data_IF_132217661261
#
_entry.id   IF_132217661261
#
_cell.length_a   1.000
_cell.length_b   1.000
_cell.length_c   1.000
_cell.angle_alpha   90.00
_cell.angle_beta   90.00
_cell.angle_gamma   90.00
#
_symmetry.space_group_name_H-M   'P 1'
#
loop_
_entity.id
_entity.type
_entity.pdbx_description
1 polymer ?
#
# COMPACT_ATOMS: atom_id res chain seq x y z
N UNK A 1 -12.32 -59.82 0.09
CA UNK A 1 -11.03 -59.50 0.40
C UNK A 1 -10.23 -58.54 -0.45
N UNK A 2 -10.06 -57.11 0.21
CA UNK A 2 -9.58 -56.31 1.23
C UNK A 2 -8.22 -56.89 1.58
N UNK A 3 -7.45 -55.62 0.98
CA UNK A 3 -6.04 -55.00 1.50
C UNK A 3 -6.18 -53.61 0.74
N UNK A 4 -6.12 -52.69 1.08
CA UNK A 4 -5.17 -51.35 1.88
C UNK A 4 -4.18 -50.86 1.50
N UNK A 5 -4.24 -49.46 1.27
CA UNK A 5 -3.19 -49.04 1.17
C UNK A 5 -4.28 -47.52 2.04
N UNK A 6 -3.95 -47.02 3.57
CA UNK A 6 -4.42 -45.83 3.96
C UNK A 6 -4.03 -44.54 3.67
N UNK A 7 -4.71 -43.99 4.14
CA UNK A 7 -4.47 -42.34 3.66
C UNK A 7 -5.26 -42.30 4.92
N UNK A 8 -4.41 -41.73 5.99
CA UNK A 8 -4.82 -40.82 7.31
C UNK A 8 -5.36 -38.63 6.71
N UNK A 9 -6.54 -38.98 6.50
CA UNK A 9 -6.93 -37.42 6.13
C UNK A 9 -7.11 -37.31 8.30
N UNK A 10 -6.31 -36.29 8.77
CA UNK A 10 -7.02 -35.74 10.07
C UNK A 10 -7.90 -34.42 9.43
N UNK A 11 -9.11 -34.22 9.82
CA UNK A 11 -9.69 -33.39 10.09
C UNK A 11 -10.00 -32.92 11.72
N UNK A 12 -8.91 -31.96 11.57
CA UNK A 12 -9.26 -31.10 13.00
C UNK A 12 -10.52 -30.58 13.23
N UNK A 13 -11.32 -30.87 13.57
CA UNK A 13 -12.67 -29.81 13.90
C UNK A 13 -12.16 -28.66 15.23
N UNK A 14 -11.93 -27.81 14.70
CA UNK A 14 -11.63 -26.78 15.62
C UNK A 14 -13.43 -25.90 16.17
N UNK A 15 -13.98 -26.34 16.84
CA UNK A 15 -15.34 -26.21 17.69
C UNK A 15 -15.22 -24.36 17.77
N UNK A 16 -15.85 -23.44 16.67
CA UNK A 16 -15.72 -22.44 17.06
C UNK A 16 -16.88 -21.94 18.17
N UNK A 17 -16.04 -21.49 19.52
CA UNK A 17 -17.03 -21.12 20.49
C UNK A 17 -17.75 -19.73 20.17
N UNK A 18 -19.02 -19.61 20.23
CA UNK A 18 -19.70 -18.65 19.77
C UNK A 18 -18.92 -17.29 20.93
N UNK A 19 -18.54 -15.81 20.64
CA UNK A 19 -18.01 -15.27 21.57
C UNK A 19 -19.60 -15.07 22.84
N UNK A 20 -19.13 -15.12 24.12
CA UNK A 20 -20.40 -14.29 25.13
C UNK A 20 -20.55 -12.85 24.71
N UNK A 21 -21.16 -12.57 24.38
CA UNK A 21 -21.68 -11.29 24.66
C UNK A 21 -21.31 -10.37 26.31
N UNK A 22 -20.17 -9.32 26.19
CA UNK A 22 -19.61 -8.93 27.12
C UNK A 22 -20.39 -7.69 27.31
N UNK A 23 -21.13 -7.37 28.39
CA UNK A 23 -21.80 -6.45 28.02
C UNK A 23 -20.65 -5.70 28.41
N UNK A 24 -20.49 -4.22 28.34
CA UNK A 24 -19.48 -3.66 29.13
C UNK A 24 -19.89 -3.04 30.65
N UNK A 25 -19.10 -3.09 31.27
CA UNK A 25 -19.61 -3.36 32.99
C UNK A 25 -18.67 -1.34 33.13
N UNK A 26 -20.28 -0.56 33.53
CA UNK A 26 -19.63 0.75 33.64
C UNK A 26 -18.95 1.08 34.45
N UNK A 27 -18.56 0.73 35.56
CA UNK A 27 -17.87 0.73 36.83
C UNK A 27 -15.85 -0.07 36.60
N UNK A 28 -15.46 -0.66 35.49
CA UNK A 28 -14.30 -0.42 35.46
C UNK A 28 -13.18 0.94 36.08
N UNK A 29 -12.51 0.99 36.69
CA UNK A 29 -12.15 2.33 36.55
C UNK A 29 -10.90 2.43 35.31
N UNK A 30 -11.04 3.71 34.44
CA UNK A 30 -10.03 4.10 33.34
C UNK A 30 -8.63 4.00 33.75
N UNK A 31 -8.00 2.83 33.18
CA UNK A 31 -6.67 2.53 33.15
C UNK A 31 -5.95 3.83 33.21
N UNK A 32 -5.37 4.53 33.92
CA UNK A 32 -4.20 5.40 33.62
C UNK A 32 -3.26 4.72 33.03
N UNK A 33 -3.36 5.49 31.68
CA UNK A 33 -1.92 4.98 30.72
C UNK A 33 -0.52 4.87 31.78
N UNK A 34 0.04 3.72 32.03
CA UNK A 34 1.09 3.67 31.81
C UNK A 34 2.06 4.77 32.18
N UNK A 35 2.74 4.96 32.46
CA UNK A 35 3.85 6.60 32.42
C UNK A 35 4.76 5.96 31.23
N UNK A 36 4.57 6.70 29.95
CA UNK A 36 5.54 6.26 29.26
C UNK A 36 7.33 6.47 29.58
N UNK A 37 7.97 5.53 29.58
CA UNK A 37 9.26 5.75 29.58
C UNK A 37 10.14 6.61 29.27
N UNK A 38 11.47 7.25 29.73
CA UNK A 38 12.05 8.02 28.87
C UNK A 38 12.82 7.05 28.16
N UNK A 39 13.33 5.57 28.06
CA UNK A 39 13.68 4.92 26.86
C UNK A 39 12.64 3.10 27.20
N UNK A 40 12.43 3.16 26.07
CA UNK A 40 12.07 1.87 25.30
C UNK A 40 13.10 0.72 24.96
N UNK A 41 13.10 -0.25 25.63
CA UNK A 41 14.38 -1.03 24.47
C UNK A 41 13.76 -2.40 24.59
N UNK A 42 12.99 -2.62 25.31
CA UNK A 42 12.51 -4.43 24.93
C UNK A 42 11.00 -4.85 24.65
N UNK A 43 10.45 -5.19 24.02
CA UNK A 43 9.33 -5.99 23.60
C UNK A 43 8.02 -6.02 24.37
N UNK A 44 8.56 -6.35 25.69
CA UNK A 44 8.00 -6.68 27.12
C UNK A 44 7.27 -5.35 27.40
N UNK A 45 8.12 -4.02 27.61
CA UNK A 45 7.73 -2.79 27.23
C UNK A 45 6.81 -2.26 26.93
N UNK A 46 7.24 -2.25 25.22
CA UNK A 46 6.83 -1.91 24.59
C UNK A 46 4.96 -2.29 24.51
N UNK A 47 4.88 -3.81 24.65
CA UNK A 47 3.64 -4.46 24.42
C UNK A 47 2.65 -3.95 25.62
N UNK A 48 3.87 -3.71 27.07
CA UNK A 48 2.40 -3.39 27.68
C UNK A 48 1.83 -1.66 27.88
N UNK A 49 2.74 -0.82 26.82
CA UNK A 49 2.39 0.42 26.65
C UNK A 49 1.41 0.32 25.30
N UNK A 50 1.74 -0.36 24.56
CA UNK A 50 0.62 -0.34 23.62
C UNK A 50 -0.75 -0.72 24.18
N UNK A 51 -1.12 -2.12 25.16
CA UNK A 51 -1.80 -2.58 25.21
C UNK A 51 -2.71 -1.59 26.06
N UNK A 52 -1.66 -0.21 26.87
CA UNK A 52 -2.29 0.44 27.75
C UNK A 52 -3.22 1.59 26.99
N UNK A 53 -2.60 1.93 25.84
CA UNK A 53 -2.85 2.94 24.77
C UNK A 53 -4.24 2.25 24.05
N UNK A 54 -4.35 0.80 23.97
CA UNK A 54 -5.64 0.29 23.32
C UNK A 54 -6.75 0.46 24.21
N UNK A 55 -6.58 0.32 25.55
CA UNK A 55 -7.15 0.56 26.60
C UNK A 55 -8.32 1.74 27.20
N UNK A 56 -7.31 2.78 26.80
CA UNK A 56 -7.77 3.92 27.36
C UNK A 56 -8.20 4.96 26.10
N UNK A 57 -8.81 4.53 25.19
CA UNK A 57 -9.65 5.08 23.73
C UNK A 57 -10.66 5.65 24.18
N UNK A 58 -10.18 6.82 24.65
CA UNK A 58 -11.30 7.88 24.72
C UNK A 58 -11.37 9.20 24.30
N UNK A 59 -10.14 9.40 23.25
CA UNK A 59 -9.84 10.56 22.53
C UNK A 59 -9.10 10.17 21.52
N UNK A 60 -9.07 10.84 20.20
CA UNK A 60 -8.11 10.83 19.23
C UNK A 60 -6.44 11.38 19.75
N UNK A 61 -6.94 13.05 19.88
CA UNK A 61 -5.82 13.21 20.18
C UNK A 61 -4.89 12.63 21.36
N UNK A 62 -5.08 12.31 22.43
CA UNK A 62 -4.49 11.16 23.20
C UNK A 62 -3.80 10.11 23.01
N UNK A 63 -4.80 9.39 21.77
CA UNK A 63 -3.90 8.32 21.07
C UNK A 63 -2.79 8.73 20.93
N UNK A 64 -3.11 9.95 19.74
CA UNK A 64 -1.89 10.66 18.97
C UNK A 64 -0.46 10.71 19.67
N UNK A 65 -0.89 12.00 20.73
CA UNK A 65 0.06 12.47 21.55
C UNK A 65 1.22 10.97 22.01
N UNK A 66 0.42 9.76 22.68
CA UNK A 66 1.18 9.30 23.41
C UNK A 66 1.91 7.79 22.63
N UNK A 67 1.10 7.79 21.17
CA UNK A 67 2.16 7.29 20.36
C UNK A 67 3.42 7.91 20.03
N UNK A 68 3.26 8.74 19.72
CA UNK A 68 4.34 10.03 19.39
C UNK A 68 5.63 9.85 20.86
N UNK A 69 5.38 10.17 21.70
CA UNK A 69 6.11 9.90 22.92
C UNK A 69 6.51 8.72 22.81
N UNK A 70 5.97 7.70 22.58
CA UNK A 70 6.63 6.30 22.58
C UNK A 70 7.33 6.29 21.64
N UNK A 71 7.11 6.48 20.54
CA UNK A 71 8.27 6.54 19.19
C UNK A 71 9.27 7.14 19.17
N UNK A 72 9.36 8.45 19.99
CA UNK A 72 10.62 9.39 20.79
C UNK A 72 11.08 8.23 21.75
N UNK A 73 10.62 7.45 22.60
CA UNK A 73 11.43 7.16 23.79
C UNK A 73 11.87 5.57 22.83
N UNK A 74 11.35 4.73 21.76
CA UNK A 74 12.05 3.79 21.29
C UNK A 74 13.29 3.84 21.56
N UNK A 75 14.71 3.17 21.57
CA UNK A 75 15.75 2.74 21.64
C UNK A 75 15.80 1.74 20.67
N UNK A 76 16.36 1.90 19.43
CA UNK A 76 16.69 1.11 18.43
C UNK A 76 17.73 0.06 18.51
N UNK A 77 17.40 -1.28 18.39
CA UNK A 77 18.23 -2.12 18.63
C UNK A 77 19.57 -2.47 16.94
N UNK A 78 20.60 -2.61 17.54
CA UNK A 78 21.50 -2.49 16.19
C UNK A 78 20.64 -3.31 14.56
N UNK A 79 20.88 -2.67 13.90
CA UNK A 79 20.24 -3.39 12.21
C UNK A 79 20.69 -4.14 12.54
N UNK A 80 20.39 -5.23 11.28
CA UNK A 80 20.86 -6.56 10.73
C UNK A 80 21.81 -6.45 9.58
N UNK A 81 22.83 -7.54 9.95
CA UNK A 81 23.86 -7.46 9.16
C UNK A 81 23.92 -7.83 7.67
N UNK A 82 22.96 -8.29 7.37
CA UNK A 82 22.70 -8.81 5.71
C UNK A 82 21.29 -8.94 5.60
N UNK A 83 20.86 -8.57 4.16
CA UNK A 83 19.40 -8.87 3.92
C UNK A 83 18.71 -9.90 4.22
N UNK A 84 19.63 -11.15 4.00
CA UNK A 84 18.15 -12.21 4.49
C UNK A 84 18.06 -12.45 5.86
N UNK A 85 18.89 -11.70 6.88
CA UNK A 85 18.88 -11.39 8.40
C UNK A 85 18.13 -10.57 8.47
N UNK A 86 17.88 -9.34 7.60
CA UNK A 86 16.56 -8.09 7.85
C UNK A 86 15.07 -8.96 7.62
N UNK A 87 14.90 -9.49 6.49
CA UNK A 87 14.03 -10.50 5.66
C UNK A 87 12.99 -11.41 6.85
N UNK A 88 14.49 -11.96 7.62
CA UNK A 88 14.05 -13.03 9.05
C UNK A 88 13.45 -12.37 9.90
N UNK A 89 14.15 -11.08 10.29
CA UNK A 89 13.99 -10.60 11.48
C UNK A 89 12.54 -9.49 11.37
N UNK A 90 12.09 -9.00 10.40
CA UNK A 90 10.76 -8.66 10.09
C UNK A 90 10.04 -9.68 10.34
N UNK A 91 9.92 -11.03 9.53
CA UNK A 91 9.05 -12.16 9.45
C UNK A 91 8.44 -12.51 11.17
N UNK A 92 10.06 -12.13 11.91
CA UNK A 92 9.99 -12.76 13.18
C UNK A 92 8.81 -11.77 14.10
N UNK A 93 9.30 -10.19 13.60
CA UNK A 93 8.44 -9.57 14.40
C UNK A 93 6.65 -9.30 14.03
N UNK A 94 6.34 -9.76 12.85
CA UNK A 94 5.20 -9.85 12.33
C UNK A 94 4.76 -11.02 12.95
N UNK A 95 4.76 -12.18 12.77
CA UNK A 95 4.34 -13.27 13.34
C UNK A 95 4.13 -13.24 14.55
N UNK A 96 5.44 -12.61 15.53
CA UNK A 96 4.49 -12.47 17.09
C UNK A 96 3.37 -11.57 17.47
N UNK A 97 3.06 -10.75 16.37
CA UNK A 97 1.95 -9.87 16.38
C UNK A 97 1.14 -9.47 14.97
N UNK A 98 0.78 -10.72 14.50
CA UNK A 98 0.13 -10.86 13.07
C UNK A 98 -1.32 -9.58 12.78
N UNK A 99 -1.83 -8.90 13.62
CA UNK A 99 -2.58 -8.18 13.57
C UNK A 99 -2.91 -7.05 14.18
N UNK A 100 -1.78 -6.76 14.99
CA UNK A 100 -1.69 -5.28 15.83
C UNK A 100 -0.54 -4.83 14.66
N UNK A 101 -1.07 -3.63 14.19
CA UNK A 101 -0.54 -2.62 13.19
C UNK A 101 0.56 -1.63 14.40
N UNK A 102 -0.21 -1.08 15.11
CA UNK A 102 0.59 -0.34 16.03
C UNK A 102 1.74 -1.33 16.35
N UNK A 103 1.56 -1.90 16.97
CA UNK A 103 2.18 -3.11 18.29
C UNK A 103 3.66 -3.09 17.19
N UNK A 104 3.31 -3.76 15.88
CA UNK A 104 4.36 -4.08 14.62
C UNK A 104 5.20 -2.82 14.05
N UNK A 105 4.30 -2.18 13.74
CA UNK A 105 5.33 -0.40 13.85
C UNK A 105 5.82 -0.16 14.32
N UNK A 106 5.89 -0.23 15.90
CA UNK A 106 6.46 -0.02 17.09
C UNK A 106 8.14 -1.06 17.15
N UNK A 107 7.60 -2.20 16.74
CA UNK A 107 8.63 -3.50 17.19
C UNK A 107 9.53 -3.69 16.17
N UNK A 108 9.14 -2.71 14.84
CA UNK A 108 10.14 -2.62 13.79
C UNK A 108 10.82 -1.71 13.96
N UNK A 109 10.55 -0.71 14.50
CA UNK A 109 11.16 0.20 15.07
C UNK A 109 12.56 -0.02 16.10
N UNK A 110 12.14 -0.63 17.20
CA UNK A 110 12.47 -0.91 18.34
C UNK A 110 13.66 -2.40 18.11
N UNK A 111 13.37 -3.04 16.93
CA UNK A 111 14.20 -3.73 16.59
C UNK A 111 15.74 -3.49 15.62
N UNK A 112 15.54 -2.17 15.53
CA UNK A 112 16.49 -1.71 14.46
C UNK A 112 16.09 -2.34 12.89
N UNK A 113 14.78 -2.32 13.09
CA UNK A 113 14.53 -2.79 11.26
C UNK A 113 13.69 -1.44 10.72
N UNK A 114 13.92 -0.56 11.17
CA UNK A 114 13.87 0.59 10.52
C UNK A 114 14.82 1.51 9.78
N UNK A 115 14.96 2.39 9.20
CA UNK A 115 16.03 3.74 8.92
C UNK A 115 16.29 4.10 10.75
N UNK A 116 17.74 4.13 11.08
CA UNK A 116 17.80 4.79 12.35
C UNK A 116 17.25 5.60 13.10
N UNK A 117 16.55 6.95 12.13
CA UNK A 117 15.45 8.09 12.89
C UNK A 117 14.53 8.41 12.11
N UNK A 118 13.39 8.01 12.57
CA UNK A 118 12.08 7.65 11.71
C UNK A 118 11.33 9.36 11.59
N UNK A 119 12.30 9.89 12.60
CA UNK A 119 12.13 11.82 13.07
C UNK A 119 12.36 12.10 12.67
N UNK A 120 13.81 11.92 11.79
CA UNK A 120 14.61 13.15 10.39
C UNK A 120 13.85 12.37 9.58
N UNK A 121 13.98 11.12 9.61
CA UNK A 121 13.13 10.38 7.99
C UNK A 121 12.13 11.54 7.36
N UNK A 122 11.08 12.00 8.71
CA UNK A 122 9.34 12.36 7.95
C UNK A 122 10.19 13.95 7.45
N UNK A 123 11.19 14.74 8.39
CA UNK A 123 11.65 15.92 7.70
C UNK A 123 12.44 16.03 6.53
N UNK A 124 13.13 14.65 5.76
CA UNK A 124 14.19 14.88 5.07
C UNK A 124 14.05 14.54 3.84
N UNK A 125 12.92 13.96 3.18
CA UNK A 125 12.56 14.04 1.81
C UNK A 125 12.01 14.82 1.25
N UNK A 126 13.33 16.02 0.99
CA UNK A 126 12.70 17.21 0.16
C UNK A 126 11.60 16.83 -1.24
N UNK A 127 11.77 15.30 -1.43
CA UNK A 127 11.66 14.99 -3.34
C UNK A 127 10.26 14.49 -2.68
N UNK A 128 9.24 14.41 -1.53
CA UNK A 128 7.99 14.36 -1.17
C UNK A 128 6.83 15.67 -0.91
N UNK A 129 7.49 16.50 -1.66
CA UNK A 129 6.76 17.86 -1.95
C UNK A 129 5.57 17.87 -2.72
N UNK A 130 4.20 17.90 -2.34
CA UNK A 130 3.12 18.55 -2.78
C UNK A 130 2.78 19.74 -3.86
N UNK A 131 3.97 20.19 -3.82
CA UNK A 131 3.97 21.67 -4.50
C UNK A 131 4.98 21.54 -5.78
N UNK A 132 5.34 20.38 -6.21
CA UNK A 132 6.63 20.81 -7.46
C UNK A 132 6.13 21.57 -8.55
N UNK A 133 7.05 22.12 -9.11
CA UNK A 133 7.28 23.05 -9.97
C UNK A 133 7.21 22.25 -11.34
N UNK A 134 6.32 22.27 -12.34
CA UNK A 134 5.94 21.30 -13.60
C UNK A 134 5.47 22.48 -14.61
N UNK A 135 6.68 23.01 -15.38
CA UNK A 135 6.53 24.06 -16.44
C UNK A 135 5.62 23.89 -17.52
N UNK A 136 5.99 22.44 -18.16
CA UNK A 136 5.82 22.13 -19.46
C UNK A 136 4.10 21.94 -19.65
N UNK A 137 3.77 22.89 -20.26
CA UNK A 137 2.33 22.67 -20.74
C UNK A 137 2.00 21.50 -21.94
N UNK A 138 0.99 20.65 -21.09
CA UNK A 138 0.52 20.06 -22.07
C UNK A 138 -0.37 19.99 -23.39
N UNK A 139 0.34 19.28 -24.51
CA UNK A 139 -0.34 20.05 -25.63
C UNK A 139 -1.05 18.23 -26.66
N UNK A 140 -2.96 18.51 -26.72
CA UNK A 140 -3.63 19.41 -26.66
C UNK A 140 -3.37 19.45 -24.98
N UNK A 141 -4.09 20.55 -24.39
CA UNK A 141 -4.64 20.44 -23.13
C UNK A 141 -5.30 19.53 -22.31
N UNK A 142 -5.07 19.07 -20.85
CA UNK A 142 -5.52 17.64 -20.63
C UNK A 142 -6.62 18.26 -19.69
N UNK A 143 -6.85 19.47 -19.10
CA UNK A 143 -7.58 20.00 -17.95
C UNK A 143 -8.56 21.28 -18.92
N UNK A 144 -9.54 21.12 -18.42
CA UNK A 144 -10.52 20.78 -17.24
C UNK A 144 -11.12 18.99 -17.62
N UNK A 145 -11.07 19.08 -18.85
CA UNK A 145 -10.89 17.31 -19.30
C UNK A 145 -10.42 17.00 -20.60
N UNK A 146 -9.70 16.01 -20.06
CA UNK A 146 -9.04 15.52 -21.84
C UNK A 146 -10.09 14.52 -22.96
N UNK A 147 -11.34 14.17 -22.11
CA UNK A 147 -12.46 13.63 -22.99
C UNK A 147 -14.06 14.25 -22.36
N UNK A 148 -14.63 14.44 -23.21
CA UNK A 148 -16.09 14.33 -22.95
C UNK A 148 -16.44 13.80 -21.48
N UNK A 149 -16.43 12.38 -22.04
CA UNK A 149 -16.56 10.83 -20.88
C UNK A 149 -16.14 11.04 -19.77
N UNK A 150 -14.88 12.24 -19.60
CA UNK A 150 -13.79 12.01 -18.32
C UNK A 150 -15.16 12.41 -17.07
N UNK A 151 -15.00 11.68 -15.66
CA UNK A 151 -15.49 12.57 -14.82
C UNK A 151 -15.03 14.25 -14.65
N UNK A 152 -15.33 15.09 -14.14
CA UNK A 152 -14.90 16.35 -13.24
C UNK A 152 -13.72 16.28 -12.52
N UNK A 153 -13.06 16.93 -12.52
CA UNK A 153 -11.64 17.09 -11.14
C UNK A 153 -12.67 17.99 -10.61
N UNK A 154 -12.65 17.74 -9.31
CA UNK A 154 -12.72 18.42 -7.92
C UNK A 154 -11.74 19.62 -7.53
N UNK A 155 -10.17 19.01 -7.79
CA UNK A 155 -8.97 20.22 -7.68
C UNK A 155 -8.93 20.89 -8.82
N UNK A 156 -7.61 21.73 -8.36
CA UNK A 156 -7.54 22.86 -9.31
C UNK A 156 -6.06 22.03 -10.05
N UNK A 157 -5.78 22.57 -11.29
CA UNK A 157 -4.93 22.09 -12.12
C UNK A 157 -3.61 22.37 -11.56
N UNK A 158 -3.72 23.19 -11.06
CA UNK A 158 -2.02 23.90 -10.02
C UNK A 158 -1.74 22.61 -9.00
N UNK A 159 -2.56 22.55 -8.13
CA UNK A 159 -2.86 20.92 -6.97
C UNK A 159 -2.41 19.96 -7.44
N UNK A 160 -2.94 19.98 -8.35
CA UNK A 160 -2.91 18.07 -9.22
C UNK A 160 -1.66 17.95 -10.32
N UNK A 161 -1.17 19.50 -10.38
CA UNK A 161 -0.25 18.89 -11.46
C UNK A 161 1.64 19.29 -9.99
N UNK A 162 1.23 20.18 -9.06
CA UNK A 162 2.03 19.98 -8.00
C UNK A 162 2.39 18.44 -7.42
N UNK A 163 1.33 18.00 -7.44
CA UNK A 163 1.57 16.72 -6.63
C UNK A 163 2.77 15.89 -7.15
N UNK A 164 2.90 16.07 -8.74
CA UNK A 164 4.00 15.16 -9.62
C UNK A 164 5.56 15.74 -9.46
N UNK A 165 6.25 14.90 -8.55
CA UNK A 165 7.60 14.47 -8.77
C UNK A 165 8.15 14.55 -9.87
N UNK A 166 8.44 14.56 -10.66
CA UNK A 166 9.70 14.45 -12.00
C UNK A 166 11.01 14.76 -11.73
N UNK A 167 11.66 13.84 -11.61
CA UNK A 167 13.10 13.52 -11.48
C UNK A 167 14.03 14.70 -12.59
N UNK A 168 14.93 15.03 -12.39
CA UNK A 168 15.72 16.26 -13.00
C UNK A 168 16.39 14.81 -14.14
N UNK A 169 16.75 13.66 -14.38
CA UNK A 169 17.29 12.23 -15.55
C UNK A 169 16.18 12.62 -16.42
N UNK A 170 14.65 12.87 -16.03
CA UNK A 170 13.48 12.14 -16.52
C UNK A 170 13.56 12.52 -18.01
N UNK A 171 13.64 11.59 -19.29
CA UNK A 171 13.53 11.66 -20.70
C UNK A 171 12.50 11.70 -21.21
N UNK A 172 11.25 12.29 -20.45
CA UNK A 172 9.80 12.75 -21.01
C UNK A 172 9.63 11.93 -22.45
N UNK A 173 9.85 10.31 -22.30
CA UNK A 173 9.34 9.17 -23.55
C UNK A 173 10.11 8.90 -24.35
N UNK A 174 11.63 9.59 -24.09
CA UNK A 174 12.84 9.49 -25.35
C UNK A 174 13.63 7.88 -25.13
N UNK A 175 12.98 7.06 -25.08
CA UNK A 175 13.68 5.67 -25.59
C UNK A 175 13.64 4.59 -24.36
N UNK A 176 12.61 5.70 -23.53
CA UNK A 176 12.47 4.47 -22.43
C UNK A 176 10.97 4.66 -21.73
N UNK A 177 10.44 3.86 -21.20
CA UNK A 177 8.75 4.36 -20.46
C UNK A 177 8.90 5.17 -19.38
N UNK A 178 7.88 5.83 -20.15
CA UNK A 178 7.61 6.58 -18.32
C UNK A 178 6.97 5.57 -17.26
N UNK A 179 6.99 5.57 -16.20
CA UNK A 179 6.56 4.89 -15.30
C UNK A 179 5.84 5.61 -14.13
N UNK A 180 4.92 6.22 -13.87
CA UNK A 180 4.11 6.74 -12.37
C UNK A 180 4.21 5.80 -11.36
N UNK A 181 4.58 6.04 -10.74
CA UNK A 181 5.00 5.14 -9.25
C UNK A 181 3.43 6.23 -7.93
N UNK A 182 2.62 5.25 -7.48
CA UNK A 182 1.54 5.85 -7.30
C UNK A 182 1.65 4.94 -5.52
N UNK A 183 1.52 5.90 -4.46
CA UNK A 183 2.15 5.32 -3.24
C UNK A 183 0.41 4.90 -2.72
N UNK A 184 1.34 4.25 -1.48
CA UNK A 184 0.19 3.99 -0.51
C UNK A 184 -0.72 4.94 0.73
N UNK A 185 -1.75 3.66 1.64
CA UNK A 185 -2.05 4.88 2.96
C UNK A 185 -0.75 5.49 3.58
N UNK A 186 -0.96 7.05 4.00
CA UNK A 186 -0.06 7.51 4.53
C UNK A 186 1.24 7.24 4.40
N UNK A 187 1.64 7.33 3.39
CA UNK A 187 2.86 7.67 2.58
C UNK A 187 2.69 8.13 1.31
N UNK A 188 3.79 8.91 0.66
CA UNK A 188 3.59 9.64 -0.31
C UNK A 188 4.54 9.21 -1.61
N UNK A 189 4.67 9.30 -2.39
CA UNK A 189 5.34 8.42 -4.14
C UNK A 189 6.85 8.19 -3.73
N UNK A 190 7.66 9.55 -3.56
CA UNK A 190 9.30 9.34 -3.72
C UNK A 190 9.67 8.12 -2.28
N UNK A 191 9.03 8.76 -1.24
CA UNK A 191 9.15 7.85 0.03
C UNK A 191 8.73 6.30 -0.16
N UNK A 192 8.03 5.69 -0.45
CA UNK A 192 7.58 4.27 -0.79
C UNK A 192 8.24 3.74 -1.73
N UNK A 193 8.96 4.18 -3.01
CA UNK A 193 9.39 3.57 -3.74
C UNK A 193 10.89 3.94 -4.31
N UNK A 194 11.42 4.92 -3.81
CA UNK A 194 13.14 5.53 -3.71
C UNK A 194 14.15 4.33 -3.39
N UNK A 195 13.84 3.70 -2.36
CA UNK A 195 14.64 2.11 -1.90
C UNK A 195 14.74 1.22 -2.36
N UNK A 196 13.24 0.78 -3.60
CA UNK A 196 13.31 -0.02 -4.57
C UNK A 196 12.85 -0.34 -5.19
N UNK A 197 11.64 -0.16 -6.13
CA UNK A 197 11.56 -0.63 -7.58
C UNK A 197 11.87 1.12 -8.33
N UNK A 198 11.71 1.70 -7.37
CA UNK A 198 12.03 3.23 -7.77
C UNK A 198 13.99 3.47 -7.75
N UNK A 199 14.36 2.35 -7.10
CA UNK A 199 15.81 2.61 -7.08
C UNK A 199 16.34 1.59 -8.76
N UNK A 200 15.63 0.29 -8.97
CA UNK A 200 15.80 -0.34 -9.85
C UNK A 200 15.48 0.17 -11.36
N UNK A 201 14.53 1.62 -11.60
CA UNK A 201 13.84 1.79 -12.31
C UNK A 201 14.72 3.56 -12.52
N UNK A 202 15.54 4.00 -11.87
CA UNK A 202 16.12 4.82 -12.04
C UNK A 202 17.68 4.96 -12.71
N UNK A 203 17.56 5.24 -14.14
CA UNK A 203 18.51 4.76 -15.20
C UNK A 203 18.61 3.87 -15.60
N UNK A 204 17.40 3.27 -15.79
CA UNK A 204 17.54 1.80 -16.66
C UNK A 204 17.37 2.02 -17.73
N UNK A 205 17.44 1.54 -18.65
CA UNK A 205 16.76 1.76 -19.82
C UNK A 205 15.55 0.94 -20.79
N UNK A 206 14.98 0.74 -19.32
CA UNK A 206 13.36 0.21 -20.03
C UNK A 206 12.32 0.87 -18.93
N UNK A 207 12.44 1.53 -17.72
CA UNK A 207 11.65 2.15 -17.17
C UNK A 207 11.93 3.74 -16.88
N UNK A 208 11.74 4.63 -16.76
CA UNK A 208 11.91 6.09 -16.16
C UNK A 208 10.76 6.76 -14.97
N UNK A 209 11.09 6.63 -14.04
CA UNK A 209 10.20 6.40 -12.65
C UNK A 209 9.95 8.24 -12.53
N UNK A 210 8.75 8.87 -12.32
CA UNK A 210 8.04 9.75 -11.69
C UNK A 210 6.99 9.15 -10.49
N UNK A 211 6.94 9.96 -9.42
CA UNK A 211 6.51 9.85 -8.28
C UNK A 211 5.54 10.59 -8.08
N UNK A 212 4.29 10.06 -7.53
CA UNK A 212 2.88 11.11 -7.06
C UNK A 212 2.75 11.52 -5.57
N UNK A 213 2.84 12.76 -5.59
CA UNK A 213 3.24 12.90 -3.98
C UNK A 213 1.91 13.20 -3.35
N UNK A 214 0.71 12.32 -3.36
CA UNK A 214 -0.99 12.86 -2.95
C UNK A 214 -1.26 13.89 -1.85
N UNK A 215 -1.40 14.77 -2.03
CA UNK A 215 -1.77 15.75 -0.74
C UNK A 215 -2.42 14.98 0.54
N UNK A 216 -2.29 15.29 1.62
CA UNK A 216 -2.23 14.42 2.96
C UNK A 216 -1.84 12.58 3.21
N UNK A 217 -0.57 12.30 2.09
CA UNK A 217 -0.30 11.60 2.06
C UNK A 217 -1.39 10.21 2.09
N UNK A 218 -2.39 10.17 0.98
CA UNK A 218 -3.68 9.51 0.45
C UNK A 218 -4.57 9.06 1.75
N UNK A 219 -4.50 10.02 2.86
CA UNK A 219 -5.39 10.36 3.78
C UNK A 219 -6.67 10.77 3.83
N UNK A 220 -6.95 11.85 2.50
CA UNK A 220 -8.21 12.13 2.04
C UNK A 220 -8.82 11.62 1.53
N UNK A 221 -9.81 11.34 1.14
CA UNK A 221 -11.22 10.89 0.31
C UNK A 221 -10.46 9.86 -0.85
N UNK A 222 -10.36 9.15 -0.83
CA UNK A 222 -10.13 7.97 -2.01
C UNK A 222 -10.72 8.53 -3.58
N UNK A 223 -11.84 8.95 -3.84
CA UNK A 223 -12.04 9.47 -4.73
C UNK A 223 -11.33 10.92 -5.40
N UNK A 224 -11.23 11.47 -4.43
CA UNK A 224 -10.11 12.74 -4.61
C UNK A 224 -8.75 12.48 -5.12
N UNK A 225 -8.13 11.13 -4.11
CA UNK A 225 -6.57 10.56 -4.34
C UNK A 225 -6.75 10.04 -5.90
N UNK A 226 -7.59 9.48 -6.00
CA UNK A 226 -7.70 9.29 -8.19
C UNK A 226 -8.29 10.24 -8.76
N UNK A 227 -7.58 11.71 -8.23
CA UNK A 227 -8.01 12.86 -9.64
C UNK A 227 -6.62 13.16 -9.59
N UNK A 228 -5.71 12.61 -8.68
CA UNK A 228 -4.37 12.99 -9.16
C UNK A 228 -3.63 12.38 -9.73
N UNK A 229 -3.89 10.39 -9.77
CA UNK A 229 -3.43 9.52 -10.84
C UNK A 229 -3.98 9.43 -12.71
N UNK A 230 -5.61 10.07 -12.30
CA UNK A 230 -5.96 10.47 -13.71
C UNK A 230 -5.40 11.67 -14.04
N UNK A 231 -4.83 12.45 -13.73
CA UNK A 231 -4.45 13.73 -14.25
C UNK A 231 -3.01 13.67 -14.42
N UNK A 232 -2.19 12.99 -13.63
CA UNK A 232 -0.94 12.28 -13.80
C UNK A 232 -1.04 11.72 -14.83
N UNK A 233 -1.26 10.17 -15.01
CA UNK A 233 -1.74 9.62 -16.34
C UNK A 233 -1.60 10.35 -17.84
N UNK A 234 -2.50 11.10 -17.69
CA UNK A 234 -2.77 12.26 -19.04
C UNK A 234 -1.48 13.38 -19.02
N UNK A 235 -1.27 14.18 -18.02
CA UNK A 235 -0.10 14.88 -18.26
C UNK A 235 1.45 14.54 -18.16
N UNK A 236 1.69 13.05 -18.09
CA UNK A 236 2.57 12.39 -18.15
C UNK A 236 3.17 12.23 -19.30
N UNK A 237 2.11 11.44 -20.56
CA UNK A 237 1.87 10.94 -21.77
C UNK A 237 1.83 11.91 -22.34
N UNK A 238 1.39 13.51 -22.34
CA UNK A 238 1.18 14.28 -23.44
C UNK A 238 2.81 15.19 -22.89
N UNK A 239 3.59 15.61 -22.00
CA UNK A 239 4.45 15.78 -21.58
C UNK A 239 5.46 14.80 -22.06
N UNK A 240 5.57 13.69 -22.37
CA UNK A 240 6.22 12.43 -22.75
C UNK A 240 6.15 12.11 -24.36
N UNK A 241 6.32 12.93 -25.44
CA UNK A 241 5.77 13.13 -27.24
C UNK A 241 4.54 12.33 -27.13
N UNK A 242 3.78 11.89 -26.05
CA UNK A 242 2.49 11.57 -26.53
C UNK A 242 2.97 10.11 -26.00
N UNK A 243 3.52 9.88 -25.42
CA UNK A 243 4.07 8.36 -25.13
C UNK A 243 2.57 7.77 -24.18
N UNK A 244 2.16 6.36 -24.56
CA UNK A 244 1.70 5.62 -23.08
C UNK A 244 2.66 5.47 -22.10
N UNK A 245 1.63 5.28 -20.71
CA UNK A 245 2.73 5.76 -19.73
C UNK A 245 2.27 4.27 -18.80
N UNK A 246 3.03 3.85 -18.33
CA UNK A 246 2.83 2.33 -17.26
C UNK A 246 2.35 3.07 -15.81
N UNK A 247 1.90 2.11 -15.07
CA UNK A 247 1.80 2.53 -13.39
C UNK A 247 1.92 1.71 -12.76
N UNK A 248 2.61 1.85 -11.19
CA UNK A 248 3.32 1.14 -10.59
C UNK A 248 2.30 1.61 -8.72
N UNK A 249 2.27 0.62 -8.82
CA UNK A 249 1.02 1.01 -7.17
C UNK A 249 1.28 0.09 -6.82
N UNK A 250 1.34 0.63 -5.26
CA UNK A 250 1.58 -0.42 -3.65
C UNK A 250 -0.05 0.32 -3.08
N UNK A 251 -0.12 -0.62 -2.23
CA UNK A 251 -1.49 -1.19 -1.73
C UNK A 251 -2.85 0.02 -1.86
N UNK A 252 -3.25 0.90 -1.34
CA UNK A 252 -4.39 1.69 -1.57
C UNK A 252 -4.16 2.69 -2.94
N UNK A 253 -2.47 2.92 -3.89
CA UNK A 253 -2.36 2.70 -4.78
C UNK A 253 -3.14 2.38 -6.05
N UNK A 254 -3.53 0.97 -5.60
CA UNK A 254 -4.46 0.32 -6.29
C UNK A 254 -5.58 0.96 -7.05
N UNK A 255 -6.20 1.15 -5.59
CA UNK A 255 -7.88 1.49 -5.76
C UNK A 255 -7.34 2.66 -6.66
N UNK A 256 -6.97 3.93 -6.01
CA UNK A 256 -6.63 5.42 -6.78
C UNK A 256 -6.23 4.84 -8.38
N UNK A 257 -5.27 3.95 -8.59
CA UNK A 257 -5.06 3.51 -10.30
C UNK A 257 -6.68 3.15 -10.50
N UNK A 258 -6.87 2.24 -10.38
CA UNK A 258 -8.54 1.87 -10.95
C UNK A 258 -9.84 2.14 -10.54
N UNK A 259 -10.18 3.17 -9.50
CA UNK A 259 -10.90 3.93 -9.72
C UNK A 259 -10.57 5.17 -10.88
N UNK A 260 -9.37 5.64 -11.20
CA UNK A 260 -8.99 6.42 -12.17
C UNK A 260 -9.27 5.86 -13.64
N UNK A 261 -8.79 4.65 -13.77
CA UNK A 261 -8.92 4.25 -15.00
C UNK A 261 -10.45 4.11 -15.29
N UNK A 262 -11.44 3.47 -14.05
CA UNK A 262 -13.17 3.45 -14.27
C UNK A 262 -13.30 5.03 -14.33
N UNK A 263 -13.22 5.97 -14.00
CA UNK A 263 -14.34 7.26 -14.37
C UNK A 263 -13.43 8.34 -14.88
N UNK A 264 -12.21 8.21 -15.42
CA UNK A 264 -11.48 8.78 -16.34
C UNK A 264 -10.94 8.41 -17.47
N UNK A 265 -11.67 7.23 -18.80
CA UNK A 265 -11.75 6.53 -19.53
C UNK A 265 -10.88 7.02 -20.22
N UNK A 266 -10.62 7.97 -20.67
CA UNK A 266 -9.47 8.64 -22.02
C UNK A 266 -8.04 7.96 -21.12
N UNK A 267 -7.48 8.14 -19.81
CA UNK A 267 -6.62 7.08 -19.22
C UNK A 267 -6.23 5.52 -20.21
N UNK A 268 -7.08 5.29 -20.12
CA UNK A 268 -6.80 3.38 -20.58
C UNK A 268 -6.25 3.44 -21.94
N UNK A 269 -6.74 4.47 -22.90
CA UNK A 269 -5.86 3.84 -24.16
C UNK A 269 -4.64 4.53 -24.31
N UNK A 270 -4.02 4.84 -23.05
CA UNK A 270 -2.64 5.65 -22.68
C UNK A 270 -1.77 5.18 -21.12
N UNK A 271 -2.49 3.59 -20.79
CA UNK A 271 -1.64 3.58 -19.89
C UNK A 271 -1.51 2.17 -20.46
N UNK A 272 -0.03 1.92 -20.65
CA UNK A 272 -0.07 0.33 -21.49
C UNK A 272 -0.08 -0.68 -20.28
N UNK A 273 0.23 -0.94 -19.32
CA UNK A 273 0.88 -1.53 -17.82
C UNK A 273 0.26 -1.06 -16.77
N UNK A 274 -0.41 -1.98 -15.56
CA UNK A 274 -0.60 -1.40 -14.40
C UNK A 274 -0.35 -2.68 -13.62
N UNK A 275 0.78 -2.13 -12.83
CA UNK A 275 1.36 -3.23 -11.83
C UNK A 275 1.11 -3.34 -10.73
N UNK A 276 0.47 -3.92 -10.00
CA UNK A 276 -0.01 -3.53 -8.45
C UNK A 276 0.68 -4.57 -7.27
N UNK A 277 1.24 -4.03 -6.43
CA UNK A 277 1.81 -4.73 -5.69
C UNK A 277 1.32 -4.69 -4.46
N UNK A 278 0.74 -5.91 -3.53
CA UNK A 278 -0.03 -5.74 -2.29
C UNK A 278 -1.20 -4.99 -2.54
N UNK A 279 -2.63 -5.04 -3.28
CA UNK A 279 -3.28 -4.04 -3.78
C UNK A 279 -4.30 -4.40 -2.69
N UNK A 280 -5.60 -3.60 -3.05
CA UNK A 280 -6.38 -3.79 -2.33
C UNK A 280 -7.75 -3.63 -2.59
N UNK A 281 -7.99 -4.16 -4.08
CA UNK A 281 -9.25 -3.53 -4.69
C UNK A 281 -10.63 -4.19 -4.49
N UNK A 282 -10.36 -5.05 -2.80
CA UNK A 282 -11.97 -5.12 -2.42
C UNK A 282 -11.67 -5.04 -1.06
N UNK A 283 -10.99 -3.84 -0.57
CA UNK A 283 -10.17 -3.37 0.50
C UNK A 283 -9.74 -3.81 1.66
N UNK A 284 -9.96 -4.39 2.56
CA UNK A 284 -9.75 -5.24 4.04
C UNK A 284 -10.29 -5.19 5.10
N UNK A 285 -10.24 -6.37 5.48
CA UNK A 285 -11.46 -6.67 7.07
C UNK A 285 -10.52 -6.32 7.95
N UNK A 286 -9.32 -5.95 8.09
CA UNK A 286 -8.20 -5.48 8.89
C UNK A 286 -8.06 -3.34 9.07
N UNK A 287 -8.51 -3.18 8.08
CA UNK A 287 -8.61 -1.26 8.20
C UNK A 287 -9.01 -0.56 9.15
N UNK A 288 -10.16 -1.51 10.25
CA UNK A 288 -10.26 -1.14 11.63
C UNK A 288 -8.87 -0.75 12.78
N UNK A 289 -7.48 -1.66 12.27
CA UNK A 289 -6.49 -1.31 12.86
C UNK A 289 -5.22 -0.26 12.54
N UNK A 290 -5.77 0.06 11.62
CA UNK A 290 -4.59 1.57 11.23
C UNK A 290 -5.70 2.83 11.84
N UNK A 291 -6.82 2.43 12.49
CA UNK A 291 -7.94 3.50 13.85
C UNK A 291 -8.43 3.21 14.48
N UNK A 292 -7.69 2.98 15.74
CA UNK A 292 -7.89 2.57 17.44
C UNK A 292 -9.14 3.23 17.67
N UNK A 293 -10.21 2.63 17.75
CA UNK A 293 -11.81 2.68 18.19
C UNK A 293 -12.36 3.25 17.73
N UNK A 294 -12.37 3.38 16.22
CA UNK A 294 -13.23 3.14 15.09
C UNK A 294 -14.42 2.17 15.41
N UNK A 295 -15.78 2.46 15.17
CA UNK A 295 -16.32 3.56 14.65
C UNK A 295 -16.78 4.83 15.82
N UNK A 296 -16.20 4.34 16.99
CA UNK A 296 -16.34 5.58 18.32
C UNK A 296 -15.56 7.17 17.98
N UNK A 297 -14.34 6.26 17.23
CA UNK A 297 -13.67 7.55 17.21
C UNK A 297 -13.78 8.03 15.39
N UNK A 298 -13.35 9.13 15.08
CA UNK A 298 -13.25 9.65 13.75
C UNK A 298 -12.12 8.91 13.19
N UNK A 299 -11.76 8.42 12.12
CA UNK A 299 -10.58 7.87 11.55
C UNK A 299 -10.64 8.86 10.03
N UNK A 300 -9.22 8.86 9.51
CA UNK A 300 -8.68 9.34 7.83
C UNK A 300 -9.85 8.88 6.75
N UNK A 301 -10.67 9.43 6.03
CA UNK A 301 -11.35 9.27 5.01
C UNK A 301 -11.44 8.16 4.33
N UNK A 302 -10.22 7.78 3.75
CA UNK A 302 -9.73 6.69 2.87
C UNK A 302 -9.38 5.35 3.71
N UNK A 303 -8.87 5.32 4.60
CA UNK A 303 -8.98 4.26 5.97
C UNK A 303 -10.64 3.77 5.92
N UNK A 304 -11.59 4.40 6.23
CA UNK A 304 -12.99 4.34 5.67
C UNK A 304 -13.78 3.49 4.71
N UNK A 305 -12.97 3.90 3.58
CA UNK A 305 -13.28 3.66 2.45
C UNK A 305 -12.29 2.46 2.03
N UNK A 306 -11.30 1.95 2.52
CA UNK A 306 -11.12 0.93 2.42
C UNK A 306 -11.34 -0.18 3.51
N UNK A 307 -11.99 -0.15 3.80
CA UNK A 307 -13.20 -1.34 4.70
C UNK A 307 -13.55 -2.05 3.81
N UNK A 308 -13.56 -3.29 3.77
CA UNK A 308 -14.00 -4.37 2.70
C UNK A 308 -15.32 -4.54 2.53
N UNK A 309 -16.22 -3.74 2.95
CA UNK A 309 -17.20 -3.47 2.71
C UNK A 309 -17.80 -2.11 3.08
N UNK A 310 -17.06 -1.35 2.17
CA UNK A 310 -17.09 0.25 2.32
C UNK A 310 -18.22 0.24 1.24
N UNK A 311 -19.06 1.25 1.50
CA UNK A 311 -19.77 2.07 -0.24
C UNK A 311 -18.73 1.77 -1.08
N UNK A 312 -17.43 2.90 -0.63
CA UNK A 312 -16.57 3.23 -1.92
C UNK A 312 -16.40 2.09 -3.15
N UNK A 313 -15.77 0.48 -2.02
CA UNK A 313 -15.33 -0.51 -2.42
C UNK A 313 -16.30 -1.05 -3.23
N UNK A 314 -17.80 -1.18 -2.44
CA UNK A 314 -18.86 -1.68 -3.50
C UNK A 314 -19.41 -0.82 -4.68
N UNK A 315 -19.12 0.34 -4.50
CA UNK A 315 -19.46 1.57 -5.39
C UNK A 315 -18.37 0.93 -6.35
N UNK A 316 -16.89 1.07 -6.66
CA UNK A 316 -16.18 0.51 -7.59
C UNK A 316 -16.37 -0.82 -8.22
N UNK A 317 -16.63 -1.74 -7.45
CA UNK A 317 -16.97 -3.49 -7.69
C UNK A 317 -17.79 -3.43 -8.80
N UNK A 318 -19.27 -2.97 -8.36
CA UNK A 318 -20.54 -2.95 -8.89
C UNK A 318 -20.23 -2.07 -10.31
N UNK A 319 -19.84 -0.80 -10.14
CA UNK A 319 -18.91 -0.27 -12.02
C UNK A 319 -17.92 -1.48 -12.81
N UNK A 320 -17.87 -2.43 -12.51
CA UNK A 320 -17.13 -3.22 -12.87
C UNK A 320 -15.63 -3.02 -12.73
N UNK A 321 -15.25 -2.33 -11.73
CA UNK A 321 -13.64 -2.21 -11.34
C UNK A 321 -12.90 -3.70 -10.82
N UNK A 322 -13.47 -4.46 -10.18
CA UNK A 322 -13.49 -5.57 -9.93
C UNK A 322 -12.26 -6.54 -10.83
N UNK A 323 -12.68 -5.70 -11.85
CA UNK A 323 -11.78 -6.14 -13.66
C UNK A 323 -10.93 -5.02 -14.03
N UNK A 324 -10.08 -5.52 -15.03
CA UNK A 324 -8.69 -4.31 -15.56
C UNK A 324 -9.99 -3.86 -16.41
N UNK A 325 -9.00 -2.74 -16.35
CA UNK A 325 -9.20 -1.58 -17.43
C UNK A 325 -8.23 -1.64 -18.82
N UNK A 326 -7.13 -1.94 -18.33
CA UNK A 326 -5.67 -2.20 -19.20
C UNK A 326 -5.02 -3.43 -18.38
N UNK A 327 -4.27 -3.62 -19.21
CA UNK A 327 -3.06 -5.30 -18.85
C UNK A 327 -2.65 -5.36 -17.51
N UNK A 328 -2.91 -5.62 -16.62
CA UNK A 328 -3.00 -5.70 -14.95
C UNK A 328 -1.74 -6.81 -14.82
N UNK A 329 -0.91 -6.79 -13.80
CA UNK A 329 0.18 -7.91 -13.03
C UNK A 329 -0.76 -7.29 -11.56
N UNK A 330 -0.78 -8.12 -10.49
CA UNK A 330 -1.37 -8.38 -9.43
C UNK A 330 0.00 -8.97 -8.70
N UNK A 331 0.56 -8.78 -7.70
CA UNK A 331 1.31 -9.61 -7.05
C UNK A 331 1.20 -9.01 -5.24
N UNK A 332 0.93 -9.89 -4.39
CA UNK A 332 0.66 -10.07 -3.29
C UNK A 332 1.21 -11.39 -2.30
N UNK A 333 0.93 -11.13 -0.65
CA UNK A 333 1.90 -11.97 -0.20
C UNK A 333 0.31 -12.89 0.41
N UNK A 334 0.25 -14.13 1.25
CA UNK A 334 -0.74 -14.49 1.88
C UNK A 334 -0.46 -13.74 3.33
N UNK A 335 0.53 -13.02 3.86
CA UNK A 335 0.99 -13.20 5.10
C UNK A 335 0.87 -11.43 4.96
N UNK A 336 0.40 -10.41 3.94
CA UNK A 336 -0.20 -9.22 4.42
C UNK A 336 -0.61 -8.80 5.60
N UNK A 337 -0.11 -8.33 6.87
CA UNK A 337 -0.93 -7.88 7.36
C UNK A 337 -1.67 -6.27 7.58
N UNK A 338 -1.75 -6.08 6.61
CA UNK A 338 -2.86 -4.77 6.35
C UNK A 338 -3.74 -4.99 5.73
N UNK A 339 -3.80 -5.97 4.43
CA UNK A 339 -4.99 -6.07 3.91
C UNK A 339 -5.15 -7.66 3.56
N UNK A 340 -6.35 -7.95 4.09
CA UNK A 340 -6.76 -9.02 4.37
C UNK A 340 -8.34 -9.59 4.26
N UNK A 341 -8.64 -10.76 3.41
CA UNK A 341 -7.78 -11.57 2.93
C UNK A 341 -7.13 -11.80 1.24
N UNK A 342 -5.93 -12.32 1.41
CA UNK A 342 -4.88 -11.76 0.49
C UNK A 342 -4.61 -13.82 0.13
N UNK A 343 -5.50 -13.79 -0.04
CA UNK A 343 -4.82 -15.49 -0.53
C UNK A 343 -6.45 -16.21 -1.44
N UNK A 344 -5.23 -16.83 -2.67
CA UNK A 344 -6.58 -17.03 -3.41
C UNK A 344 -7.33 -16.51 -4.32
N UNK A 345 -8.60 -16.96 -5.15
CA UNK A 345 -8.67 -16.46 -6.21
C UNK A 345 -9.86 -15.42 -5.09
N UNK A 346 -10.02 -15.40 -3.96
CA UNK A 346 -10.58 -14.85 -2.87
C UNK A 346 -9.87 -13.28 -2.55
N UNK A 347 -8.85 -13.23 -2.62
CA UNK A 347 -7.41 -11.96 -2.56
C UNK A 347 -7.98 -10.59 -2.81
N UNK A 348 -7.98 -9.76 -1.66
CA UNK A 348 -8.56 -8.40 -2.09
C UNK A 348 -7.64 -8.15 -3.48
N UNK A 349 -6.38 -8.33 -3.60
CA UNK A 349 -5.26 -7.97 -4.67
C UNK A 349 -5.69 -8.76 -5.60
N UNK A 350 -6.98 -9.69 -5.78
CA UNK A 350 -7.23 -10.54 -7.10
C UNK A 350 -7.90 -9.61 -8.48
N UNK A 351 -7.28 -9.15 -9.47
CA UNK A 351 -7.86 -8.67 -10.42
C UNK A 351 -8.48 -9.74 -11.65
N UNK A 352 -10.12 -9.60 -11.97
CA UNK A 352 -10.60 -9.94 -12.95
C UNK A 352 -9.97 -9.61 -14.38
N UNK A 353 -10.55 -10.60 -15.23
CA UNK A 353 -10.70 -9.72 -16.30
C UNK A 353 -11.58 -10.04 -17.78
N UNK A 354 -12.56 -9.55 -17.12
CA UNK A 354 -13.99 -9.59 -18.04
C UNK A 354 -13.79 -9.03 -19.23
N UNK A 355 -12.93 -8.15 -19.45
CA UNK A 355 -12.48 -6.90 -20.48
C UNK A 355 -11.50 -7.84 -21.65
N UNK A 356 -10.80 -8.75 -20.98
CA UNK A 356 -10.11 -9.61 -21.81
C UNK A 356 -8.80 -8.72 -21.44
N UNK A 357 -8.21 -7.72 -21.18
CA UNK A 357 -7.05 -6.60 -21.24
C UNK A 357 -6.31 -7.32 -21.32
N UNK A 358 -6.02 -8.99 -20.73
CA UNK A 358 -5.06 -9.29 -20.20
C UNK A 358 -4.50 -9.03 -18.61
N UNK A 359 -4.91 -10.22 -17.53
CA UNK A 359 -4.42 -10.30 -16.00
C UNK A 359 -3.56 -11.24 -15.85
N UNK A 360 -2.34 -10.78 -15.00
CA UNK A 360 -1.81 -12.14 -14.10
C UNK A 360 -2.42 -11.70 -12.61
N UNK A 361 -2.34 -12.67 -11.75
CA UNK A 361 -2.29 -12.90 -10.30
C UNK A 361 -1.37 -13.56 -9.82
N UNK A 362 -0.56 -13.42 -9.09
CA UNK A 362 0.65 -13.71 -8.21
C UNK A 362 0.38 -14.15 -6.62
N UNK A 363 0.15 -14.75 -6.56
CA UNK A 363 0.01 -14.77 -4.78
C UNK A 363 1.68 -15.75 -4.86
N UNK A 364 2.23 -14.43 -3.51
CA UNK A 364 3.78 -15.32 -4.01
C UNK A 364 4.34 -16.71 -3.22
N UNK A 365 3.26 -17.04 -2.19
CA UNK A 365 3.71 -18.36 -1.35
C UNK A 365 2.97 -19.58 -2.81
N UNK A 366 2.24 -19.35 -3.24
CA UNK A 366 1.63 -20.34 -4.57
C UNK A 366 2.85 -20.30 -5.74
N UNK A 367 3.73 -19.24 -6.28
CA UNK A 367 4.62 -19.22 -7.08
C UNK A 367 5.91 -19.89 -6.47
N UNK A 368 5.94 -19.15 -5.13
CA UNK A 368 7.53 -19.18 -4.26
C UNK A 368 6.93 -20.09 -3.05
N UNK A 369 7.34 -21.49 -2.69
CA UNK A 369 6.90 -22.09 -1.34
C UNK A 369 7.21 -20.96 -0.50
N UNK A 370 6.59 -21.31 1.30
CA UNK A 370 7.23 -21.01 2.27
C UNK A 370 8.34 -21.59 2.83
N UNK A 371 8.80 -22.91 2.17
CA UNK A 371 10.38 -23.05 2.64
C UNK A 371 11.16 -22.30 1.60
N UNK A 372 10.83 -21.69 0.82
CA UNK A 372 11.88 -20.90 -0.05
C UNK A 372 12.11 -19.52 0.74
N UNK A 373 13.51 -18.90 0.63
CA UNK A 373 13.70 -17.25 0.68
C UNK A 373 12.31 -16.57 0.34
N UNK A 374 12.29 -16.57 -1.26
CA UNK A 374 11.13 -15.56 -2.10
C UNK A 374 9.91 -16.23 -1.31
N UNK A 375 9.41 -17.14 -0.50
CA UNK A 375 8.12 -17.21 -0.68
C UNK A 375 7.53 -17.07 1.09
N UNK A 376 8.55 -17.06 1.79
CA UNK A 376 8.14 -16.42 3.15
C UNK A 376 7.81 -15.44 3.46
N UNK A 377 7.44 -14.92 4.77
CA UNK A 377 6.97 -14.14 5.15
C UNK A 377 6.96 -13.12 4.60
N UNK A 378 6.63 -12.58 3.64
CA UNK A 378 6.48 -11.12 3.14
C UNK A 378 5.54 -9.91 3.68
N UNK A 379 5.50 -9.28 4.16
CA UNK A 379 4.95 -7.88 4.99
C UNK A 379 3.96 -7.61 3.54
N UNK A 380 3.16 -6.68 4.11
CA UNK A 380 2.61 -5.71 3.36
C UNK A 380 3.65 -5.17 1.76
N UNK A 381 4.39 -4.15 2.94
CA UNK A 381 5.62 -3.56 2.00
C UNK A 381 6.19 -4.57 1.77
N UNK A 382 6.32 -5.48 2.68
CA UNK A 382 7.90 -6.67 2.28
C UNK A 382 7.56 -6.26 0.52
N UNK A 383 6.74 -7.24 0.02
CA UNK A 383 6.27 -7.24 -1.59
C UNK A 383 6.94 -6.38 -2.72
N UNK A 384 7.60 -5.06 -1.86
CA UNK A 384 8.11 -4.03 -2.41
C UNK A 384 9.02 -4.26 -2.83
N UNK A 385 10.40 -5.39 -1.65
CA UNK A 385 11.40 -5.46 -2.10
C UNK A 385 11.57 -7.34 -2.94
N UNK A 386 10.63 -7.98 -2.73
CA UNK A 386 10.25 -9.56 -3.44
C UNK A 386 11.27 -9.89 -4.42
N UNK A 387 11.84 -10.45 -5.02
CA UNK A 387 12.74 -10.57 -6.07
C UNK A 387 11.71 -11.22 -7.30
N UNK A 388 10.96 -12.03 -7.43
CA UNK A 388 9.62 -12.27 -7.90
C UNK A 388 8.46 -10.79 -7.80
N UNK A 389 8.74 -10.50 -7.51
CA UNK A 389 7.93 -9.15 -7.64
C UNK A 389 8.38 -7.97 -8.60
N UNK A 390 9.82 -7.96 -8.42
CA UNK A 390 10.61 -7.40 -9.01
C UNK A 390 10.45 -7.70 -10.38
N UNK A 391 10.45 -8.75 -10.67
CA UNK A 391 10.81 -9.50 -11.84
C UNK A 391 9.65 -9.71 -12.97
N UNK A 392 8.51 -9.90 -12.16
CA UNK A 392 7.18 -9.15 -12.80
C UNK A 392 6.82 -8.25 -13.40
N UNK A 393 7.24 -7.08 -12.42
CA UNK A 393 7.17 -5.69 -12.84
C UNK A 393 7.95 -5.10 -13.88
N UNK A 394 9.19 -5.86 -13.77
CA UNK A 394 10.76 -5.38 -14.93
C UNK A 394 9.36 -6.32 -16.17
N UNK A 395 9.40 -7.49 -16.07
CA UNK A 395 8.70 -8.42 -17.08
C UNK A 395 7.34 -7.62 -17.97
N UNK A 396 6.57 -7.03 -16.93
CA UNK A 396 5.45 -6.75 -17.54
C UNK A 396 5.79 -5.23 -18.36
N UNK A 397 6.41 -4.12 -17.74
CA UNK A 397 7.19 -2.86 -18.20
C UNK A 397 7.98 -3.36 -19.67
N UNK A 398 8.40 -4.47 -19.88
CA UNK A 398 9.65 -5.13 -21.11
C UNK A 398 9.01 -5.75 -22.29
N UNK A 399 7.17 -6.18 -21.98
CA UNK A 399 6.84 -7.02 -23.01
C UNK A 399 5.06 -6.53 -23.16
N UNK A 400 4.31 -6.52 -23.90
CA UNK A 400 3.24 -6.92 -24.41
C UNK A 400 2.18 -7.61 -23.38
N UNK A 401 1.65 -6.50 -22.36
CA UNK A 401 0.65 -7.12 -21.48
C UNK A 401 1.32 -7.65 -20.20
N UNK A 402 0.16 -8.15 -19.43
CA UNK A 402 0.76 -8.40 -18.02
C UNK A 402 2.32 -8.92 -18.12
N UNK A 403 2.75 -9.21 -16.78
CA UNK A 403 4.18 -9.88 -16.03
C UNK A 403 3.68 -11.15 -16.42
N UNK A 404 4.54 -12.46 -16.34
CA UNK A 404 4.17 -13.19 -17.06
C UNK A 404 5.47 -14.38 -16.26
N UNK A 405 4.91 -15.32 -15.39
CA UNK A 405 5.53 -16.08 -14.71
C UNK A 405 6.33 -17.32 -15.78
N UNK A 406 5.56 -17.47 -16.77
CA UNK A 406 6.64 -18.02 -17.76
C UNK A 406 7.55 -17.48 -18.67
N UNK A 407 7.66 -16.06 -18.35
CA UNK A 407 8.90 -15.61 -19.10
C UNK A 407 10.07 -15.37 -18.00
N UNK A 408 9.75 -15.42 -16.69
CA UNK A 408 10.56 -14.94 -15.46
C UNK A 408 11.20 -17.14 -15.06
N UNK A 409 12.83 -16.91 -14.68
CA UNK A 409 13.14 -17.85 -14.00
C UNK A 409 12.71 -17.68 -12.33
N UNK A 410 11.73 -17.81 -12.75
CA UNK A 410 10.42 -18.10 -11.44
C UNK A 410 11.50 -19.28 -9.77
N UNK A 411 12.13 -20.20 -10.77
CA UNK A 411 13.13 -20.93 -9.33
C UNK A 411 14.39 -20.31 -9.40
N UNK A 412 14.96 -19.23 -9.87
CA UNK A 412 16.07 -18.44 -9.49
C UNK A 412 15.31 -17.11 -8.55
N UNK A 413 14.19 -16.27 -9.06
CA UNK A 413 14.15 -15.70 -8.38
C UNK A 413 13.62 -15.95 -6.60
N UNK A 414 12.72 -17.20 -5.91
CA UNK A 414 12.43 -18.03 -5.19
C UNK A 414 13.61 -18.43 -4.45
N UNK A 415 14.78 -18.26 -4.91
CA UNK A 415 16.01 -18.11 -3.77
C UNK A 415 16.32 -17.06 -3.23
N UNK A 416 16.21 -15.77 -3.76
CA UNK A 416 16.22 -14.74 -3.22
C UNK A 416 15.28 -14.51 -2.18
N UNK A 417 15.76 -13.56 -0.87
CA UNK A 417 15.04 -13.23 -0.03
C UNK A 417 15.20 -11.45 -0.32
N UNK A 418 15.44 -10.91 -1.24
CA UNK A 418 15.10 -9.94 -1.85
C UNK A 418 15.59 -9.72 -3.27
N UNK A 419 14.96 -8.76 -4.25
CA UNK A 419 15.78 -8.07 -5.38
C UNK A 419 17.29 -8.25 -5.35
N UNK A 420 17.88 -7.98 -6.50
CA UNK A 420 19.48 -7.95 -6.81
C UNK A 420 19.87 -6.67 -6.73
N UNK A 421 20.69 -6.00 -6.30
CA UNK A 421 20.94 -4.58 -6.30
C UNK A 421 20.56 -3.92 -4.86
N UNK A 422 19.55 -4.44 -4.29
CA UNK A 422 18.67 -4.09 -2.81
C UNK A 422 20.02 -4.15 -1.17
N UNK A 423 20.14 -3.25 -0.90
CA UNK A 423 21.10 -3.57 0.20
C UNK A 423 20.58 -3.80 1.12
N UNK A 424 20.85 -3.64 2.62
CA UNK A 424 19.82 -3.90 3.76
C UNK A 424 19.10 -2.67 4.08
N UNK A 425 20.21 -1.31 3.89
CA UNK A 425 19.86 0.44 3.99
C UNK A 425 18.11 -0.31 2.93
N UNK A 426 18.20 -0.39 2.27
CA UNK A 426 17.25 -0.42 0.85
C UNK A 426 15.50 -1.26 1.58
N UNK A 427 15.95 -2.42 2.29
CA UNK A 427 15.32 -3.29 3.51
C UNK A 427 14.46 -2.47 3.95
N UNK A 428 15.56 -1.98 5.49
CA UNK A 428 15.33 -0.93 6.42
C UNK A 428 14.04 0.30 6.01
N UNK A 429 14.75 0.68 4.80
CA UNK A 429 14.12 1.64 4.52
C UNK A 429 12.49 2.02 3.67
N UNK A 430 12.73 0.41 2.97
CA UNK A 430 11.21 -0.47 2.61
C UNK A 430 9.90 -0.50 4.05
N UNK A 431 10.48 -1.26 5.11
CA UNK A 431 10.23 -1.70 6.20
C UNK A 431 9.97 -0.62 7.31
N UNK A 432 10.64 0.64 6.83
CA UNK A 432 10.14 2.01 7.36
C UNK A 432 8.73 2.40 7.27
N UNK A 433 8.26 1.77 5.96
CA UNK A 433 6.89 2.53 5.34
C UNK A 433 5.74 2.38 6.72
N UNK A 434 5.84 1.14 7.17
CA UNK A 434 4.72 1.13 8.03
C UNK A 434 4.84 2.01 9.27
N UNK A 435 6.21 2.36 9.64
CA UNK A 435 6.18 3.05 10.99
C UNK A 435 6.23 4.48 10.78
N UNK A 436 6.13 5.03 9.29
CA UNK A 436 5.96 6.02 8.88
C UNK A 436 4.17 6.09 8.76
N UNK A 437 3.64 5.34 7.77
CA UNK A 437 2.18 5.35 7.50
C UNK A 437 1.78 5.59 9.11
N UNK A 438 1.84 4.90 9.99
CA UNK A 438 1.07 5.18 11.24
C UNK A 438 1.66 6.45 11.68
N UNK A 439 2.24 7.28 11.85
CA UNK A 439 2.53 8.52 12.08
C UNK A 439 2.15 9.72 11.05
N UNK A 440 1.66 8.90 9.80
CA UNK A 440 1.11 9.88 8.95
C UNK A 440 -0.23 9.64 9.42
N UNK A 441 -1.22 8.82 9.71
CA UNK A 441 -2.35 8.79 10.25
C UNK A 441 -2.72 8.88 11.64
N UNK A 442 -1.70 9.57 12.63
CA UNK A 442 -1.68 9.97 14.19
C UNK A 442 -1.12 11.19 13.88
N UNK A 443 -0.46 12.04 12.54
CA UNK A 443 -0.69 13.30 12.61
C UNK A 443 -1.65 13.90 11.39
N UNK A 444 -2.13 13.21 10.97
CA UNK A 444 -3.68 13.71 10.01
C UNK A 444 -4.81 14.22 10.83
N UNK A 445 -4.77 15.64 10.45
CA UNK A 445 -5.53 16.52 11.29
C UNK A 445 -6.84 16.26 11.89
N UNK A 446 -6.80 16.15 12.79
CA UNK A 446 -8.19 15.88 13.94
C UNK A 446 -9.71 16.21 13.31
N UNK A 447 -9.62 17.79 12.45
CA UNK A 447 -10.71 18.22 11.95
C UNK A 447 -11.11 17.84 10.67
N UNK A 448 -10.27 16.50 10.14
CA UNK A 448 -10.35 15.77 9.11
C UNK A 448 -10.77 14.96 8.77
N UNK A 449 -10.70 14.07 10.22
CA UNK A 449 -11.20 12.83 10.44
C UNK A 449 -12.45 12.69 10.15
N UNK A 450 -13.49 11.71 9.77
CA UNK A 450 -14.45 11.18 9.96
C UNK A 450 -14.96 10.10 11.01
N UNK A 451 -16.38 9.92 10.84
CA UNK A 451 -17.24 8.91 11.72
C UNK A 451 -17.59 7.96 10.68
N UNK A 452 -18.36 8.21 9.66
CA UNK A 452 -18.66 8.00 8.51
C UNK A 452 -17.77 8.03 7.27
N UNK A 453 -18.24 6.96 6.54
CA UNK A 453 -17.19 7.48 5.06
C UNK A 453 -17.70 8.35 4.22
N UNK A 454 -16.82 8.91 3.59
CA UNK A 454 -17.47 10.54 2.39
C UNK A 454 -18.33 9.70 1.78
N UNK A 455 -19.21 10.44 1.19
CA UNK A 455 -20.57 10.55 0.13
C UNK A 455 -20.11 10.19 -1.17
N UNK A 456 -20.43 8.91 -2.16
CA UNK A 456 -20.00 8.74 -3.22
C UNK A 456 -20.32 9.84 -4.32
N UNK A 457 -19.09 10.46 -4.95
CA UNK A 457 -19.20 11.72 -5.80
C UNK A 457 -20.40 11.24 -7.09
N UNK A 458 -20.42 12.85 -7.28
CA UNK A 458 -22.17 12.37 -8.35
C UNK A 458 -21.88 11.64 -9.58
N UNK A 459 -20.56 11.41 -10.00
CA UNK A 459 -20.15 10.78 -10.80
C UNK A 459 -20.01 9.20 -11.45
N UNK A 460 -20.33 8.78 -10.27
CA UNK A 460 -20.26 7.33 -9.44
C UNK A 460 -21.23 6.99 -8.74
N UNK A 461 -22.35 7.96 -8.72
CA UNK A 461 -23.16 7.33 -7.63
C UNK A 461 -24.10 6.23 -8.54
N UNK A 462 -24.24 6.36 -9.81
CA UNK A 462 -24.79 4.74 -10.79
C UNK A 462 -24.31 4.03 -10.19
N UNK A 463 -23.06 3.55 -10.03
CA UNK A 463 -22.66 2.17 -9.61
C UNK A 463 -22.61 1.94 -8.40
N UNK A 464 -23.23 2.74 -7.22
CA UNK A 464 -23.69 2.08 -5.98
C UNK A 464 -24.64 1.07 -6.27
N UNK A 465 -24.41 0.08 -5.16
CA UNK A 465 -25.14 -1.23 -5.20
C UNK A 465 -26.24 -0.82 -4.81
N UNK A 466 -27.77 -1.44 -5.43
CA UNK A 466 -28.87 -1.00 -4.86
C UNK A 466 -29.46 -1.77 -4.32
#
# INVERSE_FOLDING_TARGET
MKTLISSILFFAWVAVSSPTPIHPDPALPKRALPPIPVKITTDAQLTAIVAGIESDVSDVGGIASAILQVVAAVVPSPSPASVPLAVSSVASVIAAHPTNFIQNALDLALNGLTTRDLTTVISSFVQDSTTNLNLITPLPPVFPKKSAKDAPYSQSETVLRGAIYIPPGFKYGVGVQPVIMVPGTGAFGYENFAANLGKEFTGSSYADPVYLNIPGAQLDDAQVNAEFVAYAINYISAISNHKNVALVAWSQGSLSCQWALQYWPSTRSIVNDLVLISGDLHGTQLAYLLCPGFPKLPCAPSITQQEYNSQFIATLRNGGGASAYVPTTSVYSIFDEVVQPQAGTGASAYVLDSRQVGVSNTELQNACTVLQPGGTLYTHEGVLYNALAFALAKDALTHPGPGLLSRIDVGAQCQKAAADGLSVIDILATEATIPLALLGIVAYPANKKVLVEPAIKAYARKDIPK
#
